data_IF_219592616544
#
_entry.id   IF_219592616544
#
_cell.length_a   1.000
_cell.length_b   1.000
_cell.length_c   1.000
_cell.angle_alpha   90.00
_cell.angle_beta   90.00
_cell.angle_gamma   90.00
#
_symmetry.space_group_name_H-M   'P 1'
#
loop_
_entity.id
_entity.type
_entity.pdbx_description
1 polymer ?
#
# COMPACT_ATOMS: atom_id res chain seq x y z
N UNK A 1 25.48 44.92 -11.48
CA UNK A 1 24.72 43.80 -12.22
C UNK A 1 24.60 42.73 -11.26
N UNK A 2 24.14 41.82 -10.72
CA UNK A 2 24.60 40.64 -9.73
C UNK A 2 24.08 39.65 -10.50
N UNK A 3 25.20 38.85 -10.90
CA UNK A 3 24.94 37.45 -11.79
C UNK A 3 24.22 36.69 -10.91
N UNK A 4 23.20 36.31 -10.33
CA UNK A 4 22.38 35.10 -9.52
C UNK A 4 22.79 34.17 -10.58
N UNK A 5 23.52 32.81 -9.97
CA UNK A 5 24.01 31.41 -10.53
C UNK A 5 22.93 30.53 -10.02
N UNK A 6 22.11 30.33 -11.08
CA UNK A 6 20.98 29.40 -11.04
C UNK A 6 21.87 27.93 -10.99
N UNK A 7 21.76 27.40 -9.64
CA UNK A 7 22.25 26.10 -9.37
C UNK A 7 21.42 25.09 -9.81
N UNK A 8 21.40 23.82 -10.92
CA UNK A 8 20.25 23.15 -11.01
C UNK A 8 20.14 22.17 -9.78
N UNK A 9 19.49 22.56 -9.47
CA UNK A 9 18.48 21.09 -8.05
C UNK A 9 18.43 20.06 -8.96
N UNK A 10 19.65 19.17 -9.33
CA UNK A 10 19.34 17.76 -9.43
C UNK A 10 18.70 17.01 -8.41
N UNK A 11 17.63 16.47 -8.10
CA UNK A 11 16.45 15.89 -7.64
C UNK A 11 16.70 14.31 -7.78
N UNK A 12 17.42 14.35 -6.75
CA UNK A 12 17.66 12.66 -6.29
C UNK A 12 16.41 11.91 -5.94
N UNK A 13 16.82 10.66 -6.26
CA UNK A 13 16.14 9.59 -6.33
C UNK A 13 15.87 9.17 -4.96
N UNK A 14 14.64 9.46 -4.15
CA UNK A 14 14.78 8.91 -2.24
C UNK A 14 14.19 7.57 -2.89
N UNK A 15 14.97 6.48 -2.29
CA UNK A 15 14.06 5.16 -1.78
C UNK A 15 14.39 4.84 -0.42
N UNK A 16 12.75 4.58 -0.03
CA UNK A 16 12.26 4.51 1.58
C UNK A 16 11.84 2.93 1.25
N UNK A 17 12.52 1.74 2.56
CA UNK A 17 11.79 0.62 2.73
C UNK A 17 11.43 0.32 4.01
N UNK A 18 10.71 -0.35 4.51
CA UNK A 18 10.04 -0.65 5.64
C UNK A 18 9.48 -2.26 5.30
N UNK A 19 10.23 -2.52 6.04
CA UNK A 19 9.76 -4.02 6.67
C UNK A 19 9.30 -4.61 7.82
N UNK A 20 8.07 -5.13 8.03
CA UNK A 20 7.06 -6.03 8.59
C UNK A 20 7.19 -7.35 9.22
N UNK A 21 6.73 -7.91 10.22
CA UNK A 21 6.17 -8.93 10.55
C UNK A 21 4.84 -9.35 10.64
N UNK A 22 4.55 -10.39 10.07
CA UNK A 22 2.91 -10.80 10.18
C UNK A 22 2.68 -11.56 11.12
N UNK A 23 1.62 -11.47 12.52
CA UNK A 23 1.58 -11.92 13.68
C UNK A 23 0.10 -12.34 13.89
N UNK A 24 0.14 -13.51 13.86
CA UNK A 24 -1.25 -14.44 14.51
C UNK A 24 -1.48 -15.12 15.69
N UNK A 25 -2.00 -14.99 16.42
CA UNK A 25 -2.10 -15.66 17.57
C UNK A 25 -1.29 -15.80 18.64
N UNK A 26 -0.01 -14.63 18.18
CA UNK A 26 1.39 -14.91 19.23
C UNK A 26 2.39 -14.91 17.85
N UNK A 27 2.04 -15.84 17.46
CA UNK A 27 3.12 -16.36 16.10
C UNK A 27 3.40 -15.76 14.90
N UNK A 28 4.97 -15.80 14.78
CA UNK A 28 4.97 -15.04 13.39
C UNK A 28 4.68 -15.42 12.32
N UNK A 29 3.65 -15.60 11.39
CA UNK A 29 3.59 -16.24 9.99
C UNK A 29 4.15 -15.64 8.89
N UNK A 30 4.16 -14.51 8.82
CA UNK A 30 5.21 -14.04 7.66
C UNK A 30 6.20 -12.92 7.83
N UNK A 31 5.59 -12.43 6.68
CA UNK A 31 6.69 -10.50 6.49
C UNK A 31 5.80 -10.30 5.54
N UNK A 32 6.08 -8.81 5.04
CA UNK A 32 5.68 -8.03 4.27
C UNK A 32 6.92 -7.09 4.05
N UNK A 33 7.08 -6.38 2.92
CA UNK A 33 8.02 -5.29 2.73
C UNK A 33 7.47 -4.27 1.55
N UNK A 34 7.63 -3.11 1.60
CA UNK A 34 6.93 -1.73 1.10
C UNK A 34 8.32 -1.41 0.85
N UNK A 35 8.32 -0.99 -0.88
CA UNK A 35 8.98 0.29 -1.39
C UNK A 35 8.45 1.41 -1.76
N UNK A 36 9.16 2.72 -1.34
CA UNK A 36 8.48 4.02 -2.20
C UNK A 36 9.81 4.22 -2.71
N UNK A 37 9.89 4.21 -3.97
CA UNK A 37 10.75 5.49 -4.69
C UNK A 37 10.64 6.77 -5.28
N UNK A 38 11.00 7.94 -5.00
CA UNK A 38 10.26 9.08 -5.41
C UNK A 38 11.42 9.68 -6.55
N UNK A 39 11.02 10.15 -7.76
CA UNK A 39 11.73 11.04 -8.69
C UNK A 39 10.99 12.21 -8.94
N UNK A 40 11.80 13.42 -8.52
CA UNK A 40 10.76 14.85 -8.77
C UNK A 40 9.34 14.24 -7.86
N UNK A 41 8.43 14.65 -9.12
CA UNK A 41 6.96 14.57 -8.90
C UNK A 41 6.52 13.28 -8.70
N UNK A 42 7.27 12.22 -9.02
CA UNK A 42 6.84 11.02 -9.33
C UNK A 42 6.60 10.07 -8.20
N UNK A 43 6.12 9.33 -7.62
CA UNK A 43 6.10 8.13 -6.52
C UNK A 43 6.10 6.43 -6.81
N UNK A 44 6.57 5.91 -6.46
CA UNK A 44 6.46 4.19 -7.70
C UNK A 44 6.13 3.92 -5.54
N UNK A 45 5.17 2.92 -5.73
CA UNK A 45 4.69 2.05 -4.68
C UNK A 45 5.28 0.87 -4.60
N UNK A 46 5.92 0.15 -4.09
CA UNK A 46 5.39 -1.92 -4.12
C UNK A 46 5.26 -2.32 -2.62
N UNK A 47 4.48 -3.30 -2.74
CA UNK A 47 4.54 -3.86 -1.66
C UNK A 47 4.37 -5.74 -1.96
N UNK A 48 4.96 -6.32 -1.31
CA UNK A 48 5.31 -7.64 -1.60
C UNK A 48 5.21 -8.57 -0.12
N UNK A 49 4.29 -9.55 -0.30
CA UNK A 49 4.27 -10.08 1.15
C UNK A 49 4.10 -11.63 0.79
N UNK A 50 4.87 -12.59 1.56
CA UNK A 50 4.49 -14.34 1.89
C UNK A 50 4.02 -14.23 3.09
N UNK A 51 3.26 -14.88 3.60
CA UNK A 51 2.08 -15.48 4.84
C UNK A 51 2.25 -16.80 4.83
N UNK A 52 2.92 -18.05 5.56
CA UNK A 52 2.83 -19.39 6.16
C UNK A 52 2.38 -19.19 6.99
N UNK A 53 0.91 -19.78 7.19
CA UNK A 53 0.23 -20.11 8.25
C UNK A 53 -0.98 -21.51 7.83
N UNK A 54 -1.14 -21.95 9.19
CA UNK A 54 -2.36 -23.32 9.31
C UNK A 54 -3.71 -22.97 9.89
N UNK A 55 -4.91 -23.15 9.03
CA UNK A 55 -5.99 -22.69 9.70
C UNK A 55 -6.52 -24.01 10.01
N UNK A 56 -6.90 -25.06 9.31
CA UNK A 56 -7.21 -26.25 9.15
C UNK A 56 -6.37 -27.14 8.25
N UNK A 57 -5.64 -26.59 7.47
CA UNK A 57 -4.50 -26.80 7.08
C UNK A 57 -3.81 -25.65 6.06
N UNK A 58 -2.60 -26.07 5.88
CA UNK A 58 -1.29 -25.46 5.56
C UNK A 58 -1.79 -24.48 4.50
N UNK A 59 -1.54 -23.00 4.54
CA UNK A 59 -1.66 -22.23 3.48
C UNK A 59 -0.77 -21.39 2.89
N UNK A 60 0.06 -21.06 1.93
CA UNK A 60 0.81 -19.84 2.00
C UNK A 60 0.16 -19.19 0.24
N UNK A 61 -0.01 -17.97 1.69
CA UNK A 61 0.15 -16.78 0.81
C UNK A 61 0.79 -15.84 -0.14
N UNK A 62 0.89 -15.51 -1.20
CA UNK A 62 2.15 -14.49 -1.91
C UNK A 62 0.78 -13.14 -2.43
N UNK A 63 1.16 -12.44 -2.39
CA UNK A 63 0.89 -10.85 -2.17
C UNK A 63 1.65 -9.96 -2.99
N UNK A 64 1.14 -8.86 -4.32
CA UNK A 64 1.98 -8.28 -4.92
C UNK A 64 1.43 -7.13 -5.14
N UNK A 65 1.55 -6.20 -4.75
CA UNK A 65 0.64 -4.84 -5.23
C UNK A 65 1.69 -3.15 -5.38
N UNK A 66 1.39 -2.81 -6.08
CA UNK A 66 2.33 -1.61 -6.67
C UNK A 66 1.62 -0.50 -6.99
N UNK A 67 1.82 0.69 -7.02
CA UNK A 67 1.23 1.98 -7.53
C UNK A 67 1.95 2.68 -8.18
N UNK A 68 1.65 3.52 -9.17
CA UNK A 68 2.50 4.70 -9.29
C UNK A 68 2.00 5.65 -9.78
N UNK A 69 1.95 7.02 -9.11
CA UNK A 69 1.46 8.26 -8.99
C UNK A 69 2.75 9.16 -9.52
N UNK A 70 2.09 10.14 -10.48
CA UNK A 70 2.75 11.25 -11.41
C UNK A 70 1.85 12.59 -10.89
N UNK A 71 2.64 13.60 -10.06
CA UNK A 71 2.49 14.49 -10.05
C UNK A 71 1.45 14.95 -9.07
N UNK A 72 1.22 13.62 -8.32
CA UNK A 72 0.24 13.18 -7.23
C UNK A 72 -1.34 12.28 -7.58
N UNK A 73 -1.38 12.09 -9.19
CA UNK A 73 -2.29 11.28 -9.73
C UNK A 73 -2.03 9.62 -10.09
N UNK A 74 -2.49 8.76 -9.55
CA UNK A 74 -2.35 7.45 -9.88
C UNK A 74 -2.48 7.28 -11.35
N UNK A 75 -1.48 6.76 -12.00
CA UNK A 75 -1.84 7.06 -13.27
C UNK A 75 -1.69 5.13 -13.60
N UNK A 76 -1.38 4.42 -12.60
CA UNK A 76 -1.00 3.04 -12.54
C UNK A 76 -1.24 2.47 -11.22
N UNK A 77 -2.23 0.78 -11.21
CA UNK A 77 -1.61 0.41 -9.80
C UNK A 77 -2.07 -1.43 -10.44
N UNK A 78 -1.08 -2.35 -9.45
CA UNK A 78 -1.71 -3.82 -10.15
C UNK A 78 -1.89 -4.37 -8.41
N UNK A 79 -2.69 -5.38 -8.30
CA UNK A 79 -2.53 -6.38 -7.07
C UNK A 79 -2.56 -7.51 -7.92
N UNK A 80 -1.64 -8.63 -7.50
CA UNK A 80 -1.73 -9.66 -7.63
C UNK A 80 -1.64 -10.81 -6.46
N UNK A 81 -2.41 -11.64 -6.06
CA UNK A 81 -2.21 -12.37 -5.21
C UNK A 81 -2.22 -14.02 -5.17
N UNK A 82 -1.67 -15.06 -4.79
CA UNK A 82 -1.55 -16.52 -5.25
C UNK A 82 -1.82 -17.03 -4.07
N UNK A 83 -2.76 -18.23 -3.43
CA UNK A 83 -2.78 -19.10 -2.06
C UNK A 83 -2.45 -20.42 -3.21
N UNK A 84 -1.35 -21.07 -2.12
CA UNK A 84 -1.30 -22.37 -2.54
C UNK A 84 -0.41 -22.66 -4.27
N UNK A 85 -0.02 -21.43 -4.70
CA UNK A 85 0.23 -21.27 -6.03
C UNK A 85 -0.67 -20.70 -7.11
N UNK A 86 -1.57 -21.26 -6.78
CA UNK A 86 -2.87 -20.93 -7.99
C UNK A 86 -3.24 -19.18 -7.50
N UNK A 87 -2.94 -18.54 -8.66
CA UNK A 87 -3.71 -17.22 -8.89
C UNK A 87 -5.03 -16.93 -8.62
N UNK A 88 -5.46 -16.22 -7.54
CA UNK A 88 -6.54 -15.73 -6.88
C UNK A 88 -7.02 -14.31 -7.37
N UNK A 89 -6.02 -13.46 -7.47
CA UNK A 89 -6.05 -12.16 -7.73
C UNK A 89 -4.94 -11.99 -8.74
N UNK A 90 -5.97 -10.83 -10.03
CA UNK A 90 -5.07 -10.31 -10.89
C UNK A 90 -6.02 -8.68 -11.72
N UNK A 91 -5.77 -7.80 -11.00
CA UNK A 91 -6.14 -6.54 -10.52
C UNK A 91 -5.27 -5.63 -11.43
N UNK A 92 -6.00 -4.79 -12.78
CA UNK A 92 -4.96 -3.31 -12.57
C UNK A 92 -5.84 -2.49 -12.81
N UNK A 93 -5.19 -1.11 -12.69
CA UNK A 93 -6.47 0.24 -12.84
C UNK A 93 -5.35 0.98 -13.14
N UNK A 94 -5.63 2.03 -14.63
CA UNK A 94 -5.09 2.35 -15.10
C UNK A 94 -5.45 3.76 -15.64
N UNK A 95 -5.24 4.53 -15.62
CA UNK A 95 -5.24 6.32 -15.87
C UNK A 95 -5.25 6.22 -17.47
N UNK A 96 -6.41 6.39 -18.28
CA UNK A 96 -6.56 6.41 -19.75
C UNK A 96 -6.94 7.45 -20.09
N UNK A 97 -6.23 8.83 -20.96
CA UNK A 97 -7.55 9.40 -21.04
C UNK A 97 -7.91 10.04 -20.26
N UNK A 98 -8.09 10.56 -19.39
CA UNK A 98 -8.74 11.07 -18.06
C UNK A 98 -9.37 10.23 -17.28
N UNK A 99 -10.01 8.99 -17.28
CA UNK A 99 -10.99 8.05 -16.95
C UNK A 99 -9.81 6.73 -16.51
N UNK A 100 -10.16 6.23 -15.36
CA UNK A 100 -9.97 5.68 -15.15
C UNK A 100 -10.23 4.30 -15.46
N UNK A 101 -10.14 2.84 -15.73
CA UNK A 101 -9.90 1.81 -16.36
C UNK A 101 -9.37 1.10 -15.15
N UNK A 102 -10.15 -0.05 -14.92
CA UNK A 102 -9.86 -1.36 -14.31
C UNK A 102 -10.18 -2.82 -15.03
N UNK A 103 -8.88 -3.75 -15.49
CA UNK A 103 -8.80 -4.74 -16.17
C UNK A 103 -8.38 -5.91 -15.04
N UNK A 104 -9.83 -6.52 -15.09
CA UNK A 104 -9.49 -8.70 -14.01
C UNK A 104 -9.98 -9.28 -15.16
N UNK A 105 -9.66 -10.46 -15.40
CA UNK A 105 -9.51 -11.69 -15.83
C UNK A 105 -9.80 -11.31 -17.51
N UNK A 106 -9.43 -10.02 -17.97
CA UNK A 106 -9.52 -9.37 -19.54
C UNK A 106 -10.55 -8.68 -19.41
N UNK A 107 -12.21 -8.82 -18.52
CA UNK A 107 -12.90 -7.64 -18.66
C UNK A 107 -12.57 -6.00 -17.92
N UNK A 108 -12.85 -5.38 -18.55
CA UNK A 108 -12.55 -3.64 -18.99
C UNK A 108 -13.36 -2.79 -17.98
N UNK A 109 -13.47 -2.45 -17.07
CA UNK A 109 -14.98 -1.46 -15.97
C UNK A 109 -14.42 -0.18 -15.63
N UNK A 110 -15.20 0.96 -16.49
CA UNK A 110 -14.90 2.24 -16.23
C UNK A 110 -15.12 2.51 -14.54
N UNK A 111 -14.19 3.27 -13.88
CA UNK A 111 -14.45 3.63 -12.48
C UNK A 111 -15.30 5.28 -12.59
N UNK A 112 -15.90 5.62 -12.15
CA UNK A 112 -17.12 6.53 -12.11
C UNK A 112 -16.16 7.95 -11.59
N UNK A 113 -15.07 7.54 -11.08
CA UNK A 113 -14.21 8.87 -10.20
C UNK A 113 -12.95 9.17 -11.67
N UNK A 114 -12.60 10.52 -11.37
CA UNK A 114 -11.46 11.52 -12.59
C UNK A 114 -10.08 11.54 -11.99
N UNK A 115 -10.05 11.03 -10.44
CA UNK A 115 -8.73 11.56 -9.88
C UNK A 115 -8.64 10.59 -8.86
N UNK A 116 -7.75 9.76 -8.56
CA UNK A 116 -7.36 9.40 -7.23
C UNK A 116 -5.57 9.52 -6.90
N UNK A 117 -5.86 10.60 -5.90
CA UNK A 117 -4.25 10.76 -5.43
C UNK A 117 -3.92 10.08 -3.89
N UNK A 118 -4.33 9.33 -3.33
CA UNK A 118 -4.23 8.13 -2.59
C UNK A 118 -4.65 7.07 -2.64
N UNK A 119 -4.27 6.05 -2.13
CA UNK A 119 -4.36 4.28 -1.91
C UNK A 119 -4.18 3.79 -0.64
N UNK A 120 -4.53 2.80 -0.58
CA UNK A 120 -4.19 2.19 0.72
C UNK A 120 -2.87 1.63 0.58
N UNK A 121 -1.41 1.58 -0.21
CA UNK A 121 -0.23 1.47 -0.11
C UNK A 121 -0.10 3.10 1.01
N UNK A 122 -0.52 4.29 0.44
CA UNK A 122 0.47 5.45 0.64
C UNK A 122 0.05 5.21 2.69
N UNK A 123 -0.86 4.73 2.83
CA UNK A 123 -1.11 4.51 4.46
C UNK A 123 -0.21 4.48 5.02
N UNK A 124 1.14 3.35 4.54
CA UNK A 124 2.10 2.43 4.97
C UNK A 124 3.68 3.97 5.09
N UNK A 125 3.18 4.98 4.23
CA UNK A 125 4.60 5.25 4.44
C UNK A 125 3.81 7.05 5.32
N UNK A 126 2.51 7.62 5.57
CA UNK A 126 2.08 8.72 5.47
C UNK A 126 0.75 8.80 6.55
N UNK A 127 1.08 9.40 7.94
CA UNK A 127 -0.15 9.36 8.64
C UNK A 127 -1.11 10.15 7.54
N UNK A 128 -2.37 9.55 8.11
CA UNK A 128 -3.71 10.06 7.41
C UNK A 128 -4.17 11.11 8.31
N UNK A 129 -3.70 12.41 8.78
CA UNK A 129 -3.94 13.57 9.76
C UNK A 129 -5.96 13.79 9.14
N UNK A 130 -5.44 14.37 8.04
CA UNK A 130 -6.44 15.03 7.20
C UNK A 130 -6.83 14.53 6.10
N UNK A 131 -6.70 13.15 5.77
CA UNK A 131 -7.45 12.23 4.86
C UNK A 131 -8.44 11.66 5.24
N UNK A 132 -9.57 12.08 4.73
CA UNK A 132 -11.00 11.68 5.06
C UNK A 132 -11.11 9.99 4.37
N UNK A 133 -10.74 9.69 3.26
CA UNK A 133 -11.09 8.76 2.34
C UNK A 133 -9.46 8.41 1.70
N UNK A 134 -9.70 7.32 1.26
CA UNK A 134 -8.77 6.46 0.39
C UNK A 134 -9.06 5.24 -0.78
N UNK A 135 -8.71 5.48 -1.85
CA UNK A 135 -9.01 4.39 -2.31
C UNK A 135 -8.81 3.26 -2.36
N UNK A 136 -9.35 1.89 -2.01
CA UNK A 136 -9.41 1.05 -2.50
C UNK A 136 -9.27 -0.13 -3.58
N UNK A 137 -7.85 -0.53 -4.16
CA UNK A 137 -7.75 -0.72 -5.49
C UNK A 137 -8.46 -2.05 -5.70
N UNK A 138 -8.93 -2.78 -5.06
CA UNK A 138 -9.37 -4.16 -4.77
C UNK A 138 -11.11 -4.01 -5.10
N UNK A 139 -11.49 -3.38 -4.32
CA UNK A 139 -12.88 -2.68 -4.26
C UNK A 139 -13.26 -2.49 -5.35
N UNK A 140 -12.34 -1.14 -6.10
CA UNK A 140 -12.86 -0.16 -6.85
C UNK A 140 -13.45 1.10 -6.47
N UNK A 141 -13.19 1.82 -4.80
CA UNK A 141 -14.14 2.34 -4.17
C UNK A 141 -13.52 2.96 -2.99
N UNK A 142 -13.59 4.20 -2.79
CA UNK A 142 -13.31 4.66 -1.62
C UNK A 142 -13.67 4.35 -0.61
N UNK A 143 -13.08 4.43 -0.21
CA UNK A 143 -13.16 3.62 1.57
C UNK A 143 -12.77 4.96 2.61
N UNK A 144 -13.74 5.11 4.03
CA UNK A 144 -13.34 6.21 4.82
C UNK A 144 -12.03 5.75 5.89
N UNK A 145 -11.83 6.92 6.06
CA UNK A 145 -10.62 6.75 7.09
C UNK A 145 -10.94 7.34 8.29
N UNK A 146 -11.24 6.82 9.63
CA UNK A 146 -11.78 7.28 10.24
C UNK A 146 -11.13 7.47 11.74
N UNK A 147 -10.10 8.33 12.43
CA UNK A 147 -9.41 8.39 13.44
C UNK A 147 -10.03 8.22 14.56
N UNK A 148 -9.38 6.82 15.29
CA UNK A 148 -9.89 6.22 16.54
C UNK A 148 -9.90 6.98 18.20
N UNK A 149 -10.11 6.71 19.09
CA UNK A 149 -10.04 6.79 20.12
C UNK A 149 -8.54 6.10 21.32
N UNK A 150 -8.21 5.42 20.44
CA UNK A 150 -6.96 4.86 20.58
C UNK A 150 -5.74 5.33 20.05
N UNK A 151 -5.84 6.55 19.06
CA UNK A 151 -4.85 6.64 18.23
C UNK A 151 -4.74 6.62 17.15
N UNK A 152 -5.53 5.22 16.68
CA UNK A 152 -5.37 4.38 15.34
C UNK A 152 -5.82 5.06 13.90
N UNK A 153 -5.93 4.53 12.92
CA UNK A 153 -6.31 5.14 11.60
C UNK A 153 -7.66 3.80 11.28
N UNK A 154 -8.82 3.90 11.26
CA UNK A 154 -9.75 2.68 11.07
C UNK A 154 -10.38 2.70 9.89
N UNK A 155 -9.99 1.79 8.98
CA UNK A 155 -10.62 1.54 7.59
C UNK A 155 -11.87 0.75 7.54
N UNK A 156 -12.55 0.75 7.44
CA UNK A 156 -14.19 -0.29 7.16
C UNK A 156 -13.61 -0.50 5.23
N UNK A 157 -13.89 -1.19 5.13
CA UNK A 157 -13.94 -2.01 4.01
C UNK A 157 -16.00 -2.33 3.40
N UNK A 158 -16.07 -2.37 2.38
CA UNK A 158 -17.63 -2.95 1.88
C UNK A 158 -18.16 -4.10 2.55
N UNK A 159 -16.87 -4.86 2.13
CA UNK A 159 -16.64 -6.34 2.63
C UNK A 159 -17.13 -6.68 4.32
N UNK A 160 -16.67 -5.89 4.99
CA UNK A 160 -17.43 -6.14 6.52
C UNK A 160 -15.61 -5.74 6.94
N UNK A 161 -14.72 -6.23 6.52
CA UNK A 161 -13.43 -6.16 7.65
C UNK A 161 -12.94 -5.09 7.09
N UNK A 162 -12.43 -4.85 8.21
CA UNK A 162 -11.52 -3.81 9.39
C UNK A 162 -10.27 -3.78 9.01
N UNK A 163 -9.80 -2.69 8.86
CA UNK A 163 -7.89 -2.62 9.69
C UNK A 163 -8.00 -1.47 9.90
N UNK A 164 -6.68 -1.24 11.01
CA UNK A 164 -6.30 -0.32 12.01
C UNK A 164 -5.19 0.34 11.78
N UNK A 165 -4.96 1.18 11.50
CA UNK A 165 -3.08 1.66 11.05
C UNK A 165 -3.31 2.42 12.69
N UNK A 166 -1.84 2.56 12.93
CA UNK A 166 -1.06 3.48 13.54
C UNK A 166 0.15 3.55 13.49
N UNK A 167 0.73 4.92 14.01
CA UNK A 167 1.53 5.84 13.32
C UNK A 167 2.00 5.58 14.49
N UNK A 168 4.09 6.11 14.21
CA UNK A 168 4.85 6.88 15.31
C UNK A 168 5.55 7.83 14.04
N UNK A 169 6.08 8.69 14.39
CA UNK A 169 6.86 9.62 13.34
C UNK A 169 6.56 10.21 12.04
N UNK A 170 5.02 9.70 11.80
CA UNK A 170 4.53 9.59 10.24
C UNK A 170 4.36 8.63 9.67
N UNK A 171 5.00 7.40 10.63
CA UNK A 171 5.31 6.01 9.94
C UNK A 171 4.20 5.29 10.17
N UNK A 172 3.47 4.43 9.30
CA UNK A 172 3.10 3.34 10.04
C UNK A 172 3.50 1.94 10.89
N UNK A 173 3.72 2.27 12.18
CA UNK A 173 4.55 1.01 12.55
C UNK A 173 3.07 -0.22 12.94
N UNK A 174 2.09 -0.19 13.19
CA UNK A 174 1.03 -1.30 13.43
C UNK A 174 -0.07 -1.28 12.76
N UNK A 175 -0.66 -2.64 12.21
CA UNK A 175 -1.71 -2.17 11.45
C UNK A 175 -2.29 -3.22 12.31
N UNK A 176 -3.58 -2.97 12.73
CA UNK A 176 -4.51 -4.45 12.93
C UNK A 176 -5.28 -4.60 12.01
N UNK A 177 -5.22 -6.24 11.78
CA UNK A 177 -6.45 -6.63 10.59
C UNK A 177 -7.30 -7.36 11.69
N UNK A 178 -8.67 -7.61 11.33
CA UNK A 178 -9.83 -7.79 11.64
C UNK A 178 -10.68 -8.20 10.67
N UNK A 179 -11.16 -9.31 10.21
CA UNK A 179 -11.47 -9.69 9.38
C UNK A 179 -12.46 -10.84 9.59
N UNK A 180 -13.46 -11.54 8.90
CA UNK A 180 -14.65 -12.20 9.06
C UNK A 180 -14.07 -13.74 9.56
N UNK A 181 -12.85 -14.30 8.87
CA UNK A 181 -12.69 -15.16 9.06
C UNK A 181 -11.07 -15.28 9.80
N UNK A 182 -10.78 -14.48 9.95
CA UNK A 182 -9.44 -14.40 11.10
C UNK A 182 -9.02 -12.82 11.33
N UNK A 183 -8.08 -12.82 12.53
CA UNK A 183 -7.43 -11.37 12.91
C UNK A 183 -5.75 -11.57 12.86
N UNK A 184 -4.97 -10.44 12.50
CA UNK A 184 -3.77 -10.35 12.51
C UNK A 184 -3.18 -9.00 12.75
N UNK A 185 -1.82 -8.88 13.50
CA UNK A 185 -1.42 -8.09 13.51
C UNK A 185 -0.05 -7.73 12.71
N UNK A 186 -0.13 -6.32 12.01
CA UNK A 186 1.51 -6.34 11.16
C UNK A 186 1.96 -5.22 11.62
N UNK A 187 3.59 -5.75 11.60
CA UNK A 187 4.26 -4.89 12.74
C UNK A 187 5.44 -4.63 12.12
N UNK A 188 5.54 -3.37 12.39
CA UNK A 188 7.09 -2.95 11.42
C UNK A 188 8.26 -3.40 11.81
N UNK A 189 8.95 -3.91 11.36
CA UNK A 189 10.14 -4.67 11.69
C UNK A 189 11.39 -3.92 11.48
N UNK A 190 12.70 -3.68 12.30
CA UNK A 190 13.87 -2.73 12.45
C UNK A 190 14.67 -3.77 11.40
N UNK A 191 14.34 -4.74 11.49
CA UNK A 191 15.25 -5.36 9.58
C UNK A 191 15.75 -4.64 9.01
N UNK A 192 17.09 -4.00 8.96
CA UNK A 192 17.77 -3.20 8.56
C UNK A 192 17.54 -2.33 6.95
N UNK A 193 17.23 -1.05 7.22
CA UNK A 193 17.25 -0.25 6.54
C UNK A 193 18.93 0.13 6.68
N UNK A 194 19.50 -0.90 5.24
CA UNK A 194 21.17 -0.97 4.63
C UNK A 194 20.59 -0.22 3.65
N UNK A 195 21.24 0.93 3.54
CA UNK A 195 21.54 2.07 2.80
C UNK A 195 21.90 1.28 1.52
N UNK A 196 21.04 1.06 -0.05
CA UNK A 196 21.17 0.75 -1.07
C UNK A 196 22.63 1.73 -1.32
N UNK A 197 23.76 0.92 -1.01
CA UNK A 197 24.85 0.55 -1.24
C UNK A 197 25.22 -0.12 -2.13
N UNK A 198 25.95 -0.08 -3.30
CA UNK A 198 26.55 -1.11 -4.07
C UNK A 198 25.87 -2.28 -5.07
N UNK A 199 25.50 -1.34 -6.19
CA UNK A 199 26.24 -1.78 -7.46
C UNK A 199 26.14 -0.81 -8.67
#
# INVERSE_FOLDING_TARGET
MTLMLLIPMLSKAQNLQLNYKIIRNGDDIGWMRLEKNNVGNNSDLLLVTEIKTKIIFPITVFAKDSSIFEKGNLIYSSQFRKTNGAIKLKKQTRLISNEYEVLENGAKEKLPFSIINTNLLCLYFQEPIDLKSVYCDIQQCFVNVIKTADGGYKVKFPNGNVNCYYYKEGVCTKIKIMHSFYSAEIILSPQNNSYANSK
#
